data_IF_202647472127
#
_entry.id   IF_202647472127
#
_cell.length_a   1.000
_cell.length_b   1.000
_cell.length_c   1.000
_cell.angle_alpha   90.00
_cell.angle_beta   90.00
_cell.angle_gamma   90.00
#
_symmetry.space_group_name_H-M   'P 1'
#
loop_
_entity.id
_entity.type
_entity.pdbx_description
1 polymer ?
#
# COMPACT_ATOMS: atom_id res chain seq x y z
N UNK A 1 -10.88 -1.30 -0.47
CA UNK A 1 -11.30 -2.32 0.77
C UNK A 1 -12.64 -2.68 1.03
N UNK A 2 -13.50 -3.55 0.34
CA UNK A 2 -14.86 -3.97 0.86
C UNK A 2 -14.90 -5.57 1.23
N UNK A 3 -13.73 -6.45 1.21
CA UNK A 3 -13.57 -7.73 1.99
C UNK A 3 -13.29 -7.77 3.14
N UNK A 4 -12.84 -6.59 3.91
CA UNK A 4 -12.69 -6.70 5.07
C UNK A 4 -14.26 -6.50 6.25
N UNK A 5 -15.28 -5.80 5.11
CA UNK A 5 -16.42 -5.76 6.12
C UNK A 5 -17.16 -6.14 5.94
N UNK A 6 -17.26 -7.82 6.54
CA UNK A 6 -18.47 -8.68 6.60
C UNK A 6 -19.27 -8.44 7.87
N UNK A 7 -20.34 -7.11 7.56
CA UNK A 7 -21.22 -6.66 8.49
C UNK A 7 -21.71 -7.71 9.37
N UNK A 8 -21.73 -8.96 9.64
CA UNK A 8 -21.51 -9.54 11.39
C UNK A 8 -21.16 -10.88 11.05
N UNK A 9 -19.88 -10.84 11.34
CA UNK A 9 -18.99 -11.97 11.69
C UNK A 9 -17.80 -11.81 11.09
N UNK A 10 -16.94 -11.58 11.89
CA UNK A 10 -15.47 -11.29 11.18
C UNK A 10 -15.03 -11.86 9.47
N UNK A 11 -14.51 -10.86 8.88
CA UNK A 11 -14.00 -11.48 7.68
C UNK A 11 -12.90 -12.53 7.64
N UNK A 12 -13.42 -14.18 7.32
CA UNK A 12 -11.83 -14.93 7.59
C UNK A 12 -10.97 -15.27 5.97
N UNK A 13 -11.49 -13.84 5.34
CA UNK A 13 -10.26 -13.04 4.59
C UNK A 13 -9.27 -12.30 5.12
N UNK A 14 -10.13 -11.49 6.39
CA UNK A 14 -9.71 -10.91 6.71
C UNK A 14 -8.08 -11.48 7.95
N UNK A 15 -9.06 -12.40 8.87
CA UNK A 15 -8.25 -13.00 9.44
C UNK A 15 -7.37 -14.11 8.96
N UNK A 16 -7.07 -14.44 7.83
CA UNK A 16 -6.02 -15.38 7.24
C UNK A 16 -5.15 -13.60 7.00
N UNK A 17 -5.62 -12.33 6.21
CA UNK A 17 -4.23 -11.83 5.90
C UNK A 17 -4.00 -11.55 7.52
N UNK A 18 -4.36 -10.90 8.59
CA UNK A 18 -3.57 -10.84 9.75
C UNK A 18 -2.75 -12.11 10.21
N UNK A 19 -2.94 -13.28 9.92
CA UNK A 19 -2.16 -14.21 10.18
C UNK A 19 -1.20 -14.35 9.21
N UNK A 20 -1.44 -14.34 8.06
CA UNK A 20 -0.39 -14.09 6.69
C UNK A 20 1.00 -12.86 7.25
N UNK A 21 0.31 -11.75 7.98
CA UNK A 21 1.26 -10.73 8.08
C UNK A 21 1.86 -10.99 9.43
N UNK A 22 1.32 -11.90 10.59
CA UNK A 22 2.18 -11.80 12.02
C UNK A 22 3.27 -12.87 11.28
N UNK A 23 3.04 -14.02 10.54
CA UNK A 23 3.90 -15.00 10.22
C UNK A 23 4.76 -14.09 9.55
N UNK A 24 4.79 -13.18 8.42
CA UNK A 24 6.26 -12.90 8.05
C UNK A 24 6.41 -11.73 9.19
N UNK A 25 6.04 -10.70 10.19
CA UNK A 25 6.92 -10.51 11.43
C UNK A 25 7.90 -11.41 12.18
N UNK A 26 7.22 -13.09 12.38
CA UNK A 26 7.76 -13.38 12.90
C UNK A 26 8.99 -14.23 12.45
N UNK A 27 9.51 -13.88 11.08
CA UNK A 27 10.76 -14.15 10.45
C UNK A 27 11.75 -13.57 11.26
N UNK A 28 12.99 -14.07 11.21
CA UNK A 28 14.44 -13.78 11.69
C UNK A 28 15.24 -12.05 10.64
N UNK A 29 13.46 -10.95 10.50
CA UNK A 29 14.02 -9.88 9.47
C UNK A 29 13.90 -8.83 10.92
N UNK A 30 14.94 -7.74 10.67
CA UNK A 30 14.76 -6.98 11.27
C UNK A 30 13.36 -6.05 10.47
N UNK A 31 12.24 -5.81 11.19
CA UNK A 31 11.17 -5.27 10.42
C UNK A 31 10.90 -3.91 11.79
N UNK A 32 10.74 -2.74 11.26
CA UNK A 32 10.18 -1.47 11.66
C UNK A 32 9.08 -1.32 11.17
N UNK A 33 7.87 -1.24 12.14
CA UNK A 33 6.55 -0.82 11.40
C UNK A 33 6.07 0.52 12.61
N UNK A 34 5.91 1.56 11.15
CA UNK A 34 6.31 2.89 11.16
C UNK A 34 4.78 3.43 10.55
N UNK A 35 3.90 4.39 11.12
CA UNK A 35 2.58 4.99 10.71
C UNK A 35 3.07 5.90 10.61
N UNK A 36 2.86 6.05 9.01
CA UNK A 36 2.89 7.47 8.26
C UNK A 36 1.47 7.80 7.32
N UNK A 37 1.44 9.21 7.55
CA UNK A 37 0.69 9.92 6.74
C UNK A 37 0.09 9.32 5.30
N UNK A 38 -0.92 8.91 4.86
CA UNK A 38 -1.02 9.01 3.57
C UNK A 38 -0.24 9.82 2.75
N UNK A 39 -0.22 10.84 2.82
CA UNK A 39 0.57 12.15 1.84
C UNK A 39 1.85 11.87 1.74
N UNK A 40 2.76 10.79 3.01
CA UNK A 40 3.76 10.85 3.00
C UNK A 40 4.46 9.33 1.99
N UNK A 41 3.49 8.76 1.64
CA UNK A 41 3.34 7.62 1.02
C UNK A 41 2.42 7.43 -0.23
N UNK A 42 2.49 8.80 -1.20
CA UNK A 42 1.84 8.99 -2.42
C UNK A 42 2.41 7.36 -3.38
N UNK A 43 3.88 7.31 -3.19
CA UNK A 43 4.03 6.41 -4.28
C UNK A 43 3.30 4.97 -3.85
N UNK A 44 3.10 4.65 -2.69
CA UNK A 44 2.57 3.16 -2.55
C UNK A 44 0.81 3.49 -2.67
N UNK A 45 -0.01 4.50 -2.16
CA UNK A 45 -0.94 4.41 -2.82
C UNK A 45 -1.44 4.36 -4.14
N UNK A 46 -0.19 5.07 -5.22
CA UNK A 46 -0.34 5.47 -6.70
C UNK A 46 -0.55 3.59 -6.84
N UNK A 47 1.18 3.08 -6.97
CA UNK A 47 0.89 1.21 -6.96
C UNK A 47 -0.21 0.96 -6.14
N UNK A 48 -0.61 1.03 -4.95
CA UNK A 48 -2.08 0.12 -4.64
C UNK A 48 -3.16 0.00 -5.84
N UNK A 49 -3.47 1.45 -6.12
CA UNK A 49 -4.25 1.81 -7.24
C UNK A 49 -4.04 1.12 -8.32
N UNK A 50 -2.39 1.21 -8.86
CA UNK A 50 -2.49 0.61 -10.15
C UNK A 50 -2.82 -1.06 -9.88
N UNK A 51 -2.52 -1.49 -8.87
CA UNK A 51 -2.72 -3.03 -8.34
C UNK A 51 -4.05 -3.35 -8.51
N UNK A 52 -4.76 -2.45 -8.21
CA UNK A 52 -6.72 -2.44 -8.33
C UNK A 52 -7.00 -2.27 -9.87
N UNK A 53 -6.38 -1.73 -10.70
CA UNK A 53 -6.99 -1.62 -12.13
C UNK A 53 -6.38 -3.31 -12.73
N UNK A 54 -5.14 -4.05 -11.54
CA UNK A 54 -4.83 -5.30 -12.69
C UNK A 54 -5.05 -6.04 -12.00
N UNK A 55 -5.75 -7.62 -12.76
CA UNK A 55 -6.25 -8.45 -12.64
C UNK A 55 -5.37 -9.41 -11.30
N UNK A 56 -5.74 -10.52 -10.88
CA UNK A 56 -4.99 -11.40 -9.70
C UNK A 56 -3.59 -11.74 -10.17
N UNK A 57 -2.82 -11.01 -9.42
CA UNK A 57 -1.12 -11.52 -9.66
C UNK A 57 -0.06 -10.74 -9.05
N UNK A 58 1.14 -10.61 -9.41
CA UNK A 58 2.31 -10.10 -9.29
C UNK A 58 3.00 -9.63 -10.45
N UNK A 59 2.70 -8.14 -10.58
CA UNK A 59 3.37 -7.65 -11.42
C UNK A 59 4.93 -6.82 -11.31
N UNK A 60 6.37 -7.72 -11.67
CA UNK A 60 7.51 -6.75 -12.13
C UNK A 60 7.48 -5.61 -13.01
N UNK A 61 8.26 -4.27 -12.45
CA UNK A 61 9.07 -3.66 -13.32
C UNK A 61 9.90 -3.05 -13.80
N UNK A 62 10.88 -3.46 -15.24
CA UNK A 62 12.12 -3.30 -14.95
C UNK A 62 12.50 -1.78 -15.00
N UNK A 63 11.78 -0.95 -15.03
CA UNK A 63 11.74 0.65 -15.15
C UNK A 63 10.52 1.47 -14.46
N UNK A 64 10.63 2.40 -14.03
CA UNK A 64 9.38 3.02 -13.54
C UNK A 64 8.44 3.46 -14.43
N UNK A 65 7.34 2.62 -14.11
CA UNK A 65 5.78 3.29 -15.18
C UNK A 65 5.80 4.87 -14.69
N UNK A 66 5.58 5.16 -16.16
CA UNK A 66 5.20 6.86 -16.81
C UNK A 66 4.04 6.87 -15.44
N UNK A 67 3.07 6.51 -15.09
CA UNK A 67 2.11 7.18 -14.20
C UNK A 67 2.87 7.59 -13.02
N UNK A 68 3.52 6.72 -12.54
CA UNK A 68 4.92 7.13 -11.02
C UNK A 68 6.08 8.05 -11.14
N UNK A 69 6.29 8.36 -12.66
CA UNK A 69 7.59 9.05 -12.83
C UNK A 69 7.41 10.25 -11.72
N UNK A 70 6.62 11.03 -12.11
CA UNK A 70 6.50 12.48 -11.40
C UNK A 70 6.48 12.27 -9.86
N UNK A 71 5.78 11.08 -9.07
CA UNK A 71 5.84 10.97 -7.63
C UNK A 71 7.12 10.40 -7.55
N UNK A 72 7.71 9.41 -8.25
CA UNK A 72 9.21 9.25 -7.56
C UNK A 72 9.90 10.43 -7.50
N UNK A 73 10.29 11.36 -8.72
CA UNK A 73 10.95 12.42 -8.52
C UNK A 73 10.62 12.79 -7.81
N UNK A 74 9.32 13.47 -7.14
CA UNK A 74 9.04 13.79 -6.00
C UNK A 74 9.38 13.85 -4.91
N UNK A 75 9.01 12.17 -4.64
CA UNK A 75 9.95 11.56 -3.35
C UNK A 75 11.09 11.85 -3.02
N UNK A 76 12.22 11.29 -4.29
CA UNK A 76 13.29 11.83 -4.44
C UNK A 76 13.91 13.07 -4.05
N UNK A 77 13.07 13.96 -4.51
CA UNK A 77 13.61 15.47 -4.00
C UNK A 77 12.89 15.81 -2.64
N UNK A 78 12.44 14.93 -2.36
CA UNK A 78 11.75 15.38 -0.79
C UNK A 78 11.00 16.03 -0.65
N UNK A 79 9.91 16.56 -2.06
CA UNK A 79 8.89 17.22 -2.18
C UNK A 79 7.46 16.87 -1.24
N UNK A 80 7.14 16.88 -0.27
CA UNK A 80 5.98 16.84 0.18
C UNK A 80 4.96 17.77 -0.10
N UNK A 81 3.58 16.38 -0.70
CA UNK A 81 2.53 16.85 -1.34
C UNK A 81 0.79 17.16 -0.13
N UNK A 82 0.79 18.23 0.18
CA UNK A 82 -0.41 18.17 1.03
C UNK A 82 -1.34 17.68 0.46
N UNK A 83 -2.40 17.04 0.69
CA UNK A 83 -3.22 16.30 0.36
C UNK A 83 -4.49 17.47 1.10
N UNK A 84 -5.12 18.23 0.35
CA UNK A 84 -6.53 19.32 0.55
C UNK A 84 -7.59 18.13 0.65
N UNK A 85 -7.67 18.06 1.99
CA UNK A 85 -9.04 17.33 2.58
C UNK A 85 -9.86 18.37 2.85
N UNK A 86 -11.17 18.73 1.23
CA UNK A 86 -12.26 19.42 1.99
C UNK A 86 -13.19 19.00 2.88
N UNK A 87 -12.75 19.08 3.71
CA UNK A 87 -14.21 18.85 5.36
C UNK A 87 -15.79 19.59 5.14
#
# INVERSE_FOLDING_TARGET
VQTLNSNNGGSVVGWRLVREICCLLALNWESKVCHSYCETNVCADALANMGCEHGPGRRLYDSCPSRMSLLLLADIMEITIPRIIAV
#
